data_IF_790346983449
#
_entry.id   IF_790346983449
#
_cell.length_a   1.000
_cell.length_b   1.000
_cell.length_c   1.000
_cell.angle_alpha   90.00
_cell.angle_beta   90.00
_cell.angle_gamma   90.00
#
_symmetry.space_group_name_H-M   'P 1'
#
loop_
_entity.id
_entity.type
_entity.pdbx_description
1 polymer ?
#
# COMPACT_ATOMS: atom_id res chain seq x y z
N UNK A 1 -14.74 -12.79 22.79
CA UNK A 1 -14.36 -11.45 22.52
C UNK A 1 -13.74 -10.86 22.85
N UNK A 2 -12.15 -10.07 21.94
CA UNK A 2 -11.30 -9.07 22.78
C UNK A 2 -12.29 -7.83 22.29
N UNK A 3 -12.22 -7.09 23.21
CA UNK A 3 -12.43 -5.93 23.57
C UNK A 3 -11.04 -4.75 23.46
N UNK A 4 -11.24 -3.83 22.82
CA UNK A 4 -10.18 -2.88 22.68
C UNK A 4 -10.64 -1.17 22.85
N UNK A 5 -9.87 -0.87 23.77
CA UNK A 5 -9.94 0.59 24.12
C UNK A 5 -8.99 1.52 24.53
N UNK A 6 -8.80 2.95 24.61
CA UNK A 6 -7.96 3.83 24.98
C UNK A 6 -6.99 3.81 23.84
N UNK A 7 -5.95 3.51 24.25
CA UNK A 7 -4.68 3.33 23.46
C UNK A 7 -4.27 1.70 22.45
N UNK A 8 -4.87 0.67 23.13
CA UNK A 8 -4.92 -0.39 22.54
C UNK A 8 -5.46 -0.28 21.24
N UNK A 9 -6.92 0.20 21.45
CA UNK A 9 -7.40 0.63 20.02
C UNK A 9 -6.68 1.70 18.74
N UNK A 10 -6.45 2.49 20.05
CA UNK A 10 -5.82 3.43 18.60
C UNK A 10 -3.82 2.92 18.01
N UNK A 11 -3.16 2.05 18.78
CA UNK A 11 -2.16 1.52 18.25
C UNK A 11 -2.90 0.36 17.31
N UNK A 12 -3.74 -0.51 17.33
CA UNK A 12 -4.36 -1.48 16.36
C UNK A 12 -4.94 -0.77 15.42
N UNK A 13 -5.73 0.89 15.16
CA UNK A 13 -6.37 1.39 13.70
C UNK A 13 -5.25 1.65 13.76
N UNK A 14 -4.14 2.27 14.18
CA UNK A 14 -2.88 3.26 13.44
C UNK A 14 -2.27 1.79 12.74
N UNK A 15 -1.96 1.02 13.26
CA UNK A 15 -1.31 -0.22 12.32
C UNK A 15 -2.07 -0.89 11.35
N UNK A 16 -3.66 -0.83 11.52
CA UNK A 16 -4.27 -1.09 10.40
C UNK A 16 -4.56 -0.03 9.17
N UNK A 17 -4.56 1.36 9.72
CA UNK A 17 -4.42 2.39 8.38
C UNK A 17 -3.08 2.13 7.69
N UNK A 18 -1.68 2.22 8.59
CA UNK A 18 -0.47 1.78 7.53
C UNK A 18 -0.26 0.57 7.11
N UNK A 19 -1.22 -0.38 7.15
CA UNK A 19 -1.66 -1.93 6.41
C UNK A 19 -2.36 -1.66 4.89
N UNK A 20 -3.34 -0.85 5.07
CA UNK A 20 -3.97 -0.56 4.10
C UNK A 20 -3.13 0.56 3.03
N UNK A 21 -2.42 1.73 3.73
CA UNK A 21 -1.87 1.84 2.65
C UNK A 21 -0.47 1.24 2.04
N UNK A 22 0.14 0.79 2.21
CA UNK A 22 1.16 -0.59 1.98
C UNK A 22 0.83 -1.57 1.47
N UNK A 23 -0.48 -2.16 1.70
CA UNK A 23 -1.21 -3.45 0.26
C UNK A 23 -1.70 -2.43 -0.39
N UNK A 24 -2.00 -1.11 -0.84
CA UNK A 24 -2.48 -0.51 -2.11
C UNK A 24 -1.61 -0.11 -2.92
N UNK A 25 -0.07 -0.32 -2.12
CA UNK A 25 1.40 -0.43 -2.78
C UNK A 25 1.97 -1.06 -3.37
N UNK A 26 1.58 -2.70 -2.73
CA UNK A 26 1.95 -3.60 -3.42
C UNK A 26 0.81 -4.17 -4.38
N UNK A 27 -0.21 -3.68 -4.14
CA UNK A 27 -1.56 -4.02 -4.88
C UNK A 27 -1.20 -3.29 -6.63
N UNK A 28 -0.89 -2.38 -6.37
CA UNK A 28 -0.29 -1.68 -7.43
C UNK A 28 0.68 -2.07 -8.52
N UNK A 29 1.32 -3.27 -7.65
CA UNK A 29 3.06 -3.86 -8.55
C UNK A 29 2.37 -5.41 -9.06
N UNK A 30 1.48 -5.97 -7.83
CA UNK A 30 0.70 -7.50 -7.92
C UNK A 30 -0.53 -6.78 -9.22
N UNK A 31 -0.91 -5.92 -9.43
CA UNK A 31 -2.57 -5.74 -10.33
C UNK A 31 -3.64 -6.82 -9.30
N UNK A 32 -3.73 -7.42 -8.92
CA UNK A 32 -5.20 -8.37 -8.08
C UNK A 32 -4.76 -8.35 -6.75
N UNK A 33 -6.14 -7.52 -5.95
CA UNK A 33 -6.37 -7.37 -5.13
C UNK A 33 -6.20 -8.93 -3.62
N UNK A 34 -6.71 -9.74 -4.33
CA UNK A 34 -6.75 -11.38 -4.00
C UNK A 34 -5.47 -12.18 -3.83
N UNK A 35 -4.44 -11.40 -5.11
CA UNK A 35 -3.30 -12.11 -4.93
C UNK A 35 -2.25 -11.41 -3.51
N UNK A 36 -3.08 -9.96 -3.31
CA UNK A 36 -2.16 -8.82 -2.24
C UNK A 36 -2.46 -10.10 -0.96
N UNK A 37 -3.72 -10.31 -0.81
CA UNK A 37 -4.52 -10.63 0.20
C UNK A 37 -3.59 -12.07 0.78
N UNK A 38 -3.48 -13.11 -0.23
CA UNK A 38 -3.01 -14.42 -0.28
C UNK A 38 -1.34 -14.03 0.29
N UNK A 39 -0.47 -13.63 -0.31
CA UNK A 39 0.90 -13.08 0.16
C UNK A 39 0.91 -12.10 1.52
N UNK A 40 0.14 -11.24 1.74
CA UNK A 40 0.74 -11.05 3.11
C UNK A 40 -0.42 -11.93 3.83
N UNK A 41 -0.96 -13.00 3.64
CA UNK A 41 -1.28 -13.91 4.93
C UNK A 41 0.16 -14.09 5.91
N UNK A 42 -0.10 -14.21 6.87
CA UNK A 42 1.18 -14.78 8.26
C UNK A 42 1.06 -16.01 7.81
N UNK A 43 0.48 -17.04 7.39
CA UNK A 43 0.39 -18.09 8.05
C UNK A 43 1.30 -18.87 7.09
N UNK A 44 1.43 -17.76 5.69
CA UNK A 44 2.57 -18.39 4.52
C UNK A 44 3.80 -17.70 4.90
N UNK A 45 4.88 -19.23 4.91
CA UNK A 45 6.19 -18.60 5.19
C UNK A 45 6.94 -18.01 3.92
N UNK A 46 6.98 -16.70 3.99
CA UNK A 46 7.32 -16.17 2.63
C UNK A 46 8.06 -14.69 2.68
N UNK A 47 8.94 -14.46 4.53
CA UNK A 47 9.49 -13.52 4.31
C UNK A 47 10.37 -12.88 4.67
N UNK A 48 11.32 -14.28 4.14
CA UNK A 48 12.98 -13.74 3.73
C UNK A 48 13.02 -14.22 2.00
N UNK A 49 13.99 -13.96 1.62
CA UNK A 49 14.78 -14.66 0.32
C UNK A 49 14.87 -16.33 0.21
N UNK A 50 15.55 -16.98 1.53
CA UNK A 50 15.52 -18.19 1.80
C UNK A 50 13.97 -19.27 1.98
N UNK A 51 13.12 -18.48 2.20
CA UNK A 51 11.93 -19.14 1.81
C UNK A 51 11.10 -19.14 0.26
N UNK A 52 11.79 -18.92 -0.22
CA UNK A 52 11.61 -19.06 -1.69
C UNK A 52 12.44 -19.44 -2.86
N UNK A 53 13.44 -19.83 -1.72
CA UNK A 53 14.16 -21.31 -2.23
C UNK A 53 13.19 -22.31 -2.06
N UNK A 54 12.46 -22.46 -1.31
CA UNK A 54 11.92 -23.79 -0.90
C UNK A 54 10.67 -23.91 -1.66
N UNK A 55 10.70 -24.93 -2.58
CA UNK A 55 9.62 -25.42 -3.63
C UNK A 55 8.44 -25.39 -2.68
N UNK A 56 8.35 -26.19 -1.58
CA UNK A 56 7.17 -26.10 -0.45
C UNK A 56 6.06 -25.01 -0.21
N UNK A 57 6.97 -23.82 -0.32
CA UNK A 57 6.28 -22.34 0.23
C UNK A 57 5.87 -22.11 -1.38
N UNK A 58 6.46 -22.28 -2.24
CA UNK A 58 5.93 -21.50 -3.39
C UNK A 58 4.85 -23.11 -3.91
N UNK A 59 4.59 -23.86 -3.61
CA UNK A 59 3.31 -24.71 -4.00
C UNK A 59 2.26 -24.67 -2.94
N UNK A 60 2.50 -24.24 -1.53
CA UNK A 60 1.38 -23.82 -0.40
C UNK A 60 1.23 -22.10 -1.43
N UNK A 61 1.63 -21.24 -1.54
CA UNK A 61 0.81 -19.92 -2.25
C UNK A 61 0.00 -20.46 -3.42
N UNK A 62 0.82 -21.25 -4.30
CA UNK A 62 -0.02 -21.91 -5.31
C UNK A 62 -1.40 -22.38 -5.32
N UNK A 63 -1.31 -23.36 -3.66
CA UNK A 63 -2.39 -23.69 -3.63
C UNK A 63 -3.94 -22.75 -2.55
N UNK A 64 -3.28 -21.57 -2.25
CA UNK A 64 -3.86 -20.56 -1.76
C UNK A 64 -4.38 -19.83 -2.87
N UNK A 65 -3.63 -19.43 -3.68
CA UNK A 65 -4.23 -18.69 -5.00
C UNK A 65 -5.31 -19.31 -5.81
N UNK A 66 -4.77 -20.44 -6.09
CA UNK A 66 -5.88 -21.36 -6.40
C UNK A 66 -7.48 -21.68 -5.94
N UNK A 67 -7.49 -21.61 -4.52
CA UNK A 67 -8.71 -20.66 -3.76
C UNK A 67 -9.17 -19.68 -3.67
N UNK A 68 -8.55 -18.68 -4.08
CA UNK A 68 -9.06 -17.22 -4.58
C UNK A 68 -9.50 -17.23 -5.81
N UNK A 69 -9.01 -18.56 -6.53
CA UNK A 69 -9.89 -18.03 -7.82
C UNK A 69 -8.53 -17.83 -8.94
N UNK A 70 -7.28 -17.61 -7.93
CA UNK A 70 -6.03 -17.49 -8.97
C UNK A 70 -5.49 -18.27 -9.80
N UNK A 71 -5.29 -18.73 -11.07
CA UNK A 71 -4.13 -19.90 -11.37
C UNK A 71 -2.94 -19.22 -11.58
N UNK A 72 -2.10 -20.30 -10.92
CA UNK A 72 -0.71 -19.90 -10.97
C UNK A 72 0.33 -21.36 -11.60
N UNK A 73 1.50 -20.97 -11.89
CA UNK A 73 2.28 -22.04 -12.72
C UNK A 73 3.27 -21.42 -11.47
N UNK A 74 4.24 -22.83 -11.15
CA UNK A 74 5.52 -22.82 -10.28
C UNK A 74 6.20 -22.95 -11.64
N UNK A 75 7.62 -21.67 -11.01
CA UNK A 75 8.50 -22.14 -12.17
C UNK A 75 9.81 -21.49 -11.35
N UNK A 76 11.24 -22.17 -12.20
CA UNK A 76 11.89 -22.48 -11.52
C UNK A 76 12.74 -20.99 -11.77
N UNK A 77 13.53 -20.40 -10.77
CA UNK A 77 14.16 -19.15 -11.00
C UNK A 77 15.85 -19.59 -11.07
N UNK A 78 16.39 -19.90 -12.09
CA UNK A 78 17.85 -20.02 -11.95
C UNK A 78 18.75 -19.02 -11.63
N UNK A 79 18.60 -17.92 -11.75
CA UNK A 79 19.54 -16.46 -11.58
C UNK A 79 19.33 -16.91 -10.23
N UNK A 80 18.31 -16.88 -9.35
CA UNK A 80 18.32 -16.42 -8.19
C UNK A 80 18.14 -17.84 -6.74
N UNK A 81 18.01 -19.06 -7.96
CA UNK A 81 18.26 -19.86 -7.69
C UNK A 81 17.33 -20.61 -6.89
N UNK A 82 16.19 -20.11 -6.78
CA UNK A 82 14.73 -19.80 -5.87
C UNK A 82 13.64 -20.37 -6.41
N UNK A 83 12.30 -20.25 -6.57
CA UNK A 83 10.90 -20.42 -6.76
C UNK A 83 10.27 -19.00 -7.21
N UNK A 84 9.66 -19.08 -8.17
CA UNK A 84 8.23 -17.72 -8.23
C UNK A 84 7.11 -18.88 -8.53
N UNK A 85 5.93 -18.21 -8.09
CA UNK A 85 4.51 -18.69 -8.79
C UNK A 85 4.94 -17.65 -9.58
N UNK A 86 3.78 -17.69 -11.05
CA UNK A 86 3.76 -17.08 -12.08
C UNK A 86 2.03 -16.77 -12.19
N UNK A 87 1.17 -15.88 -12.20
CA UNK A 87 -0.08 -15.79 -12.44
C UNK A 87 -0.11 -14.72 -13.74
N UNK A 88 -1.76 -14.83 -14.39
CA UNK A 88 -1.84 -13.67 -15.21
C UNK A 88 -3.00 -12.44 -14.48
N UNK A 89 -2.22 -11.39 -14.32
CA UNK A 89 -3.54 -10.37 -14.13
C UNK A 89 -4.42 -10.03 -14.99
N UNK A 90 -5.57 -9.32 -14.35
CA UNK A 90 -7.18 -8.86 -15.12
C UNK A 90 -6.80 -8.64 -16.44
N UNK A 91 -5.54 -8.08 -16.94
CA UNK A 91 -5.10 -7.62 -17.88
C UNK A 91 -4.38 -8.43 -18.87
N UNK A 92 -4.45 -10.21 -18.64
CA UNK A 92 -3.69 -11.04 -19.26
C UNK A 92 -2.44 -11.17 -19.33
N UNK A 93 -1.69 -9.65 -18.34
CA UNK A 93 -0.17 -9.61 -18.28
C UNK A 93 0.67 -10.35 -17.01
N UNK A 94 1.48 -10.94 -17.58
CA UNK A 94 2.22 -11.91 -16.57
C UNK A 94 2.80 -11.23 -15.40
N UNK A 95 2.38 -11.79 -14.38
CA UNK A 95 2.86 -11.14 -13.01
C UNK A 95 3.67 -12.10 -12.45
N UNK A 96 5.08 -11.79 -11.62
CA UNK A 96 6.09 -12.87 -10.86
C UNK A 96 5.53 -12.80 -9.54
N UNK A 97 5.56 -14.19 -8.52
CA UNK A 97 5.86 -13.99 -7.04
C UNK A 97 7.08 -14.33 -6.81
N UNK A 98 8.11 -13.97 -6.48
CA UNK A 98 9.40 -14.25 -6.41
C UNK A 98 10.24 -13.38 -5.75
N UNK A 99 11.87 -13.95 -5.41
CA UNK A 99 12.44 -13.79 -3.92
C UNK A 99 12.33 -12.20 -4.36
N UNK A 100 12.45 -11.47 -5.26
CA UNK A 100 12.10 -9.51 -5.41
C UNK A 100 10.95 -9.58 -4.44
N UNK A 101 10.07 -9.68 -4.44
CA UNK A 101 9.06 -9.82 -3.62
C UNK A 101 9.65 -9.65 -2.06
N UNK A 102 10.63 -10.43 -1.90
CA UNK A 102 10.74 -10.78 -0.47
C UNK A 102 11.70 -9.41 -0.12
N UNK A 103 12.49 -8.95 -1.12
CA UNK A 103 13.34 -7.83 -0.91
C UNK A 103 12.65 -6.50 -0.81
N UNK A 104 11.50 -6.29 -1.00
CA UNK A 104 10.94 -5.01 -0.80
C UNK A 104 10.73 -4.85 0.67
N UNK A 105 11.44 -3.33 0.63
CA UNK A 105 10.77 -3.10 2.53
C UNK A 105 9.14 -2.93 2.73
N UNK A 106 8.20 -2.46 1.35
CA UNK A 106 7.26 -2.53 1.47
C UNK A 106 6.28 -3.62 1.94
N UNK A 107 6.81 -4.97 0.83
CA UNK A 107 6.33 -6.25 0.99
C UNK A 107 6.77 -6.81 2.57
N UNK A 108 8.12 -6.15 3.57
CA UNK A 108 8.31 -6.77 4.41
C UNK A 108 7.50 -6.15 5.86
N UNK A 109 7.40 -4.90 5.54
CA UNK A 109 6.74 -4.04 6.29
C UNK A 109 4.98 -4.35 5.98
N UNK A 110 4.62 -4.99 5.36
CA UNK A 110 3.12 -5.56 5.39
C UNK A 110 3.18 -6.56 5.60
N UNK A 111 3.70 -7.57 5.65
CA UNK A 111 3.70 -8.63 6.48
C UNK A 111 4.04 -8.58 7.96
N UNK A 112 5.05 -8.02 8.48
CA UNK A 112 4.80 -7.32 9.77
C UNK A 112 3.77 -6.66 10.50
N UNK A 113 2.99 -6.05 9.35
CA UNK A 113 1.71 -5.35 10.23
C UNK A 113 1.22 -6.46 10.39
N UNK A 114 0.81 -7.53 8.88
CA UNK A 114 -0.20 -8.56 8.86
C UNK A 114 -0.27 -9.47 10.40
N UNK A 115 0.90 -9.44 10.98
CA UNK A 115 0.92 -10.70 12.15
C UNK A 115 0.36 -9.86 13.31
N UNK A 116 0.75 -8.21 13.21
CA UNK A 116 0.76 -7.35 14.35
C UNK A 116 -0.80 -7.35 14.48
N UNK A 117 -1.60 -7.09 13.31
CA UNK A 117 -3.21 -6.90 13.08
C UNK A 117 -4.13 -8.03 13.39
N UNK A 118 -3.35 -9.38 12.63
CA UNK A 118 -3.88 -10.54 13.10
C UNK A 118 -3.97 -11.61 14.37
N UNK A 119 -3.71 -10.66 15.13
CA UNK A 119 -4.18 -10.95 16.79
C UNK A 119 -5.51 -10.72 17.53
N UNK A 120 -5.95 -9.35 16.15
CA UNK A 120 -7.08 -9.22 16.24
C UNK A 120 -8.21 -8.96 15.34
N UNK A 121 -7.57 -9.28 14.00
CA UNK A 121 -8.36 -9.93 12.78
C UNK A 121 -9.21 -11.21 13.05
N UNK A 122 -10.37 -10.78 13.50
CA UNK A 122 -11.25 -11.59 14.18
C UNK A 122 -12.69 -11.05 13.69
N UNK A 123 -13.00 -10.91 12.42
CA UNK A 123 -14.26 -10.54 12.51
C UNK A 123 -15.60 -11.64 12.66
N UNK A 124 -16.66 -11.16 12.69
CA UNK A 124 -16.89 -9.81 12.53
C UNK A 124 -16.23 -8.42 13.78
N UNK A 125 -16.21 -7.38 13.48
CA UNK A 125 -16.14 -6.39 14.45
C UNK A 125 -17.36 -6.10 15.01
N UNK A 126 -17.48 -5.42 15.85
CA UNK A 126 -18.26 -4.79 16.65
C UNK A 126 -17.67 -3.10 17.12
N UNK A 127 -18.47 -2.45 16.55
CA UNK A 127 -18.24 -1.05 16.95
C UNK A 127 -18.95 -0.41 17.56
N UNK A 128 -18.45 -0.29 19.03
CA UNK A 128 -19.52 0.33 20.18
C UNK A 128 -19.57 2.03 20.67
N UNK A 129 -19.95 2.72 19.88
CA UNK A 129 -20.06 4.56 20.22
C UNK A 129 -21.12 4.32 21.22
N UNK A 130 -21.03 4.95 22.49
CA UNK A 130 -22.42 4.98 23.28
C UNK A 130 -23.23 3.94 23.63
N UNK A 131 -24.29 4.26 23.17
CA UNK A 131 -25.36 3.57 23.23
C UNK A 131 -25.81 2.64 21.53
N UNK A 132 -24.83 3.17 20.74
CA UNK A 132 -25.12 2.44 19.46
C UNK A 132 -24.22 1.77 19.32
N UNK A 133 -24.16 0.15 18.17
CA UNK A 133 -23.66 -0.48 18.14
C UNK A 133 -23.60 -0.61 16.40
N UNK A 134 -22.17 -0.86 16.26
CA UNK A 134 -22.30 -1.38 14.36
C UNK A 134 -21.29 -2.36 14.24
N UNK A 135 -22.59 -3.13 13.48
CA UNK A 135 -21.34 -4.88 13.09
C UNK A 135 -20.87 -4.61 12.06
N UNK A 136 -19.50 -5.09 11.15
CA UNK A 136 -18.85 -4.90 10.64
C UNK A 136 -18.41 -5.78 10.23
N UNK A 137 -18.13 -6.40 8.70
CA UNK A 137 -17.59 -7.69 8.34
C UNK A 137 -16.01 -7.87 8.15
N UNK A 138 -15.51 -7.23 8.09
CA UNK A 138 -14.30 -6.87 7.47
C UNK A 138 -13.07 -5.72 8.21
N UNK A 139 -11.79 -6.14 7.93
CA UNK A 139 -11.50 -4.55 8.52
C UNK A 139 -11.24 -3.60 7.25
N UNK A 140 -11.35 -3.13 6.78
CA UNK A 140 -11.92 -2.46 5.72
C UNK A 140 -13.06 -1.80 5.81
N UNK A 141 -14.24 -2.50 5.74
CA UNK A 141 -15.54 -1.43 6.52
C UNK A 141 -15.30 -0.83 7.71
N UNK A 142 -14.45 -1.76 9.41
CA UNK A 142 -13.76 -0.99 9.98
C UNK A 142 -13.06 0.03 10.16
N UNK A 143 -11.73 -0.01 9.16
CA UNK A 143 -11.05 1.39 9.02
C UNK A 143 -12.02 2.60 8.01
N UNK A 144 -12.86 2.72 7.43
CA UNK A 144 -13.70 2.77 6.49
C UNK A 144 -14.65 3.55 7.58
N UNK A 145 -15.34 2.87 8.45
CA UNK A 145 -16.23 3.84 9.42
C UNK A 145 -15.79 4.62 10.48
N UNK A 146 -14.45 3.95 10.94
CA UNK A 146 -14.02 5.03 11.79
C UNK A 146 -13.32 5.68 11.16
N UNK A 147 -12.75 6.10 10.20
CA UNK A 147 -12.32 7.30 9.02
C UNK A 147 -13.66 8.00 8.90
N UNK A 148 -14.91 7.87 8.46
CA UNK A 148 -16.11 7.94 7.97
C UNK A 148 -16.60 9.00 9.55
N UNK A 149 -16.52 8.10 10.63
CA UNK A 149 -16.88 8.89 11.91
C UNK A 149 -16.27 9.86 11.99
N UNK A 150 -14.93 9.87 12.15
CA UNK A 150 -13.77 11.08 12.55
C UNK A 150 -13.80 12.45 11.71
N UNK A 151 -14.21 11.96 10.48
CA UNK A 151 -14.33 13.04 9.57
C UNK A 151 -15.67 14.03 9.40
N UNK A 152 -16.74 13.37 9.96
CA UNK A 152 -17.89 13.69 10.36
C UNK A 152 -18.19 15.30 10.67
N UNK A 153 -17.48 16.06 10.97
CA UNK A 153 -17.43 17.67 11.36
C UNK A 153 -16.29 18.01 10.94
N UNK A 154 -15.56 16.72 10.35
CA UNK A 154 -14.23 18.09 9.73
C UNK A 154 -14.47 18.55 8.47
N UNK A 155 -14.12 19.49 8.50
CA UNK A 155 -13.50 20.28 6.74
C UNK A 155 -12.49 20.53 6.22
N UNK A 156 -12.68 19.49 5.38
CA UNK A 156 -11.39 19.58 4.47
C UNK A 156 -11.40 20.24 3.33
N UNK A 157 -10.17 21.36 3.13
CA UNK A 157 -9.67 22.33 2.50
C UNK A 157 -8.57 22.13 1.80
N UNK A 158 -8.59 22.10 0.25
CA UNK A 158 -7.43 21.76 -0.01
C UNK A 158 -6.80 23.44 -0.87
N UNK A 159 -5.85 23.46 -0.71
CA UNK A 159 -5.10 24.98 -1.19
C UNK A 159 -4.30 24.60 -2.47
N UNK A 160 -4.44 25.12 -3.08
CA UNK A 160 -3.43 25.21 -4.84
C UNK A 160 -2.13 26.07 -4.53
N UNK A 161 -2.50 26.69 -3.82
CA UNK A 161 -1.19 28.05 -3.76
C UNK A 161 -1.15 28.42 -1.92
N UNK A 162 0.00 29.20 -2.01
CA UNK A 162 0.02 29.41 -0.80
C UNK A 162 -1.03 31.29 -0.64
N UNK A 163 -0.68 31.55 -1.73
CA UNK A 163 -1.76 32.68 -2.06
C UNK A 163 -3.34 32.81 -1.78
N UNK A 164 -3.69 31.63 -1.66
CA UNK A 164 -5.49 31.22 -1.40
C UNK A 164 -5.24 31.57 -0.10
N UNK A 165 -4.51 31.31 1.18
CA UNK A 165 -4.16 31.38 2.37
C UNK A 165 -4.25 32.38 2.99
N UNK A 166 -4.98 32.62 4.23
CA UNK A 166 -4.55 34.20 5.11
C UNK A 166 -3.36 33.56 6.27
N UNK A 167 -2.96 34.48 6.90
CA UNK A 167 -2.07 34.56 7.77
C UNK A 167 -1.63 33.47 8.40
N UNK A 168 -2.87 33.34 9.38
CA UNK A 168 -2.64 32.29 10.25
C UNK A 168 -2.80 30.94 9.43
N UNK A 169 -3.70 30.91 8.49
CA UNK A 169 -3.67 29.91 8.01
C UNK A 169 -2.40 28.86 7.29
N UNK A 170 -1.65 30.08 6.67
CA UNK A 170 -0.16 29.96 5.88
C UNK A 170 0.85 29.81 7.65
N UNK A 171 0.78 30.28 8.66
CA UNK A 171 1.34 30.46 9.96
C UNK A 171 1.32 28.69 10.06
N UNK A 172 0.27 28.24 10.65
CA UNK A 172 -0.46 26.75 10.63
C UNK A 172 0.31 26.18 9.99
N UNK A 173 0.20 26.02 8.36
CA UNK A 173 0.66 24.81 7.43
C UNK A 173 2.08 25.08 7.09
N UNK A 174 2.61 25.90 7.43
CA UNK A 174 4.10 26.08 6.53
C UNK A 174 5.33 27.14 7.07
N UNK A 175 4.75 27.77 8.23
CA UNK A 175 5.65 28.60 8.81
C UNK A 175 5.96 28.53 10.68
N UNK A 176 5.21 27.32 10.79
CA UNK A 176 5.02 27.17 12.29
C UNK A 176 6.08 26.32 12.27
N UNK A 177 7.54 26.20 12.95
CA UNK A 177 8.62 25.52 13.08
C UNK A 177 8.75 24.28 14.14
N UNK A 178 7.42 24.39 15.04
CA UNK A 178 7.32 23.00 15.89
C UNK A 178 6.52 22.26 15.25
N UNK A 179 5.67 22.83 14.09
CA UNK A 179 4.55 21.52 13.48
C UNK A 179 4.71 21.27 11.50
N UNK A 180 5.41 21.61 11.43
CA UNK A 180 6.03 21.72 9.87
C UNK A 180 6.65 20.54 9.64
N UNK A 181 7.09 20.21 8.57
CA UNK A 181 7.91 19.20 7.38
C UNK A 181 8.70 19.67 6.71
N UNK A 182 9.92 19.24 6.77
CA UNK A 182 10.56 20.18 6.13
C UNK A 182 11.45 18.80 5.21
N UNK A 183 11.04 18.97 3.90
CA UNK A 183 11.59 17.94 3.23
C UNK A 183 13.11 18.70 2.76
N UNK A 184 13.84 17.34 2.50
CA UNK A 184 15.57 18.00 1.73
C UNK A 184 15.34 17.26 0.23
N UNK A 185 15.34 18.48 -0.48
CA UNK A 185 15.74 17.18 -1.89
C UNK A 185 17.36 17.56 -2.20
N UNK A 186 17.39 16.50 -2.69
CA UNK A 186 18.59 16.00 -3.19
C UNK A 186 19.02 15.55 -4.27
N UNK A 187 20.17 16.14 -5.04
CA UNK A 187 20.30 15.54 -6.70
C UNK A 187 20.94 14.83 -6.77
N UNK A 188 20.75 13.42 -6.98
CA UNK A 188 21.05 12.02 -7.00
C UNK A 188 22.04 11.53 -7.98
N UNK A 189 21.24 11.99 -9.18
CA UNK A 189 21.65 11.74 -10.51
C UNK A 189 21.12 12.55 -11.12
N UNK A 190 22.08 13.45 -11.69
CA UNK A 190 22.09 14.65 -12.67
C UNK A 190 21.66 14.30 -14.27
N UNK A 191 22.19 13.34 -14.66
CA UNK A 191 21.97 12.62 -15.93
C UNK A 191 20.16 12.48 -16.02
N UNK A 192 20.02 11.64 -14.88
CA UNK A 192 18.52 10.94 -14.80
C UNK A 192 17.41 12.94 -14.79
N UNK A 193 17.92 13.22 -13.37
CA UNK A 193 17.31 14.62 -13.73
C UNK A 193 17.02 15.28 -14.99
N UNK A 194 18.06 15.34 -15.47
CA UNK A 194 18.08 16.30 -16.74
C UNK A 194 17.33 15.46 -17.67
N UNK A 195 16.70 14.43 -17.82
CA UNK A 195 16.18 14.02 -18.76
C UNK A 195 14.92 13.94 -18.86
N UNK A 196 14.68 13.57 -17.07
CA UNK A 196 13.20 14.02 -16.89
C UNK A 196 12.74 15.14 -17.39
N UNK A 197 13.91 15.99 -16.45
CA UNK A 197 13.27 17.72 -16.71
C UNK A 197 13.25 18.44 -18.46
N UNK A 198 13.68 17.70 -19.55
CA UNK A 198 13.76 17.63 -20.70
C UNK A 198 12.36 16.73 -21.72
N UNK A 199 12.20 15.89 -20.73
CA UNK A 199 10.48 15.08 -21.13
C UNK A 199 9.97 16.02 -20.73
N UNK A 200 9.53 16.55 -19.34
CA UNK A 200 8.58 16.91 -19.21
C UNK A 200 8.10 18.43 -19.57
N UNK A 201 9.21 19.31 -19.46
CA UNK A 201 9.25 20.92 -19.79
C UNK A 201 10.03 21.21 -20.85
N UNK A 202 10.72 20.13 -22.41
CA UNK A 202 10.77 20.84 -23.04
C UNK A 202 9.84 20.78 -24.22
N UNK A 203 10.35 20.84 -25.77
CA UNK A 203 9.27 21.46 -26.32
C UNK A 203 8.39 20.01 -27.16
N UNK A 204 9.07 18.92 -26.78
CA UNK A 204 9.00 17.18 -27.56
C UNK A 204 7.76 16.83 -26.39
N UNK A 205 6.36 17.57 -27.35
CA UNK A 205 4.97 16.99 -27.09
C UNK A 205 4.80 15.34 -27.01
N UNK A 206 5.51 14.61 -28.33
CA UNK A 206 5.25 13.54 -28.45
C UNK A 206 5.75 12.27 -27.33
N UNK A 207 6.95 12.43 -26.87
CA UNK A 207 7.77 12.01 -26.07
C UNK A 207 7.48 12.35 -24.23
N UNK A 208 6.68 13.51 -24.00
CA UNK A 208 6.13 13.75 -22.84
C UNK A 208 5.14 13.52 -22.43
N UNK A 209 3.74 12.76 -23.72
CA UNK A 209 2.75 12.09 -23.83
C UNK A 209 2.51 10.41 -23.32
N UNK A 210 4.02 10.06 -24.04
CA UNK A 210 4.24 9.00 -23.99
C UNK A 210 4.68 8.60 -22.45
N UNK A 211 5.87 9.87 -21.75
CA UNK A 211 6.07 9.39 -20.31
C UNK A 211 4.80 9.46 -19.53
N UNK A 212 3.90 10.45 -20.19
CA UNK A 212 2.49 10.57 -18.92
C UNK A 212 1.83 9.25 -19.13
N UNK A 213 1.50 8.63 -20.16
CA UNK A 213 0.49 7.39 -20.18
C UNK A 213 1.26 6.10 -19.85
N UNK A 214 2.82 6.17 -19.45
CA UNK A 214 3.38 4.48 -18.96
C UNK A 214 3.25 4.98 -17.24
N UNK A 215 3.81 6.39 -17.02
CA UNK A 215 3.66 6.51 -15.38
C UNK A 215 2.09 7.10 -14.75
N UNK A 216 1.39 7.28 -15.79
CA UNK A 216 -0.31 7.47 -15.32
C UNK A 216 -1.16 6.54 -14.05
N UNK A 217 -0.37 5.18 -14.05
CA UNK A 217 -0.84 4.42 -12.98
C UNK A 217 0.32 5.03 -11.22
N UNK A 218 1.21 5.71 -11.51
CA UNK A 218 2.40 5.76 -10.04
C UNK A 218 1.58 7.21 -9.63
N UNK A 219 0.95 8.14 -10.23
CA UNK A 219 0.64 9.25 -10.48
C UNK A 219 -0.12 9.36 -8.74
N UNK A 220 0.37 10.51 -7.86
CA UNK A 220 -0.34 10.45 -6.82
C UNK A 220 -0.88 12.30 -6.65
N UNK A 221 -1.96 12.34 -5.86
CA UNK A 221 -2.52 13.55 -5.54
C UNK A 221 -2.54 14.44 -7.01
N UNK A 222 -3.30 14.04 -7.90
CA UNK A 222 -3.19 14.56 -9.30
C UNK A 222 -4.59 15.76 -8.78
N UNK A 223 -4.47 16.47 -9.14
CA UNK A 223 -5.31 18.44 -9.17
C UNK A 223 -6.02 18.17 -10.69
N UNK A 224 -7.35 17.70 -10.36
CA UNK A 224 -8.18 17.83 -11.46
C UNK A 224 -9.18 18.86 -10.63
#
# INVERSE_FOLDING_TARGET
AVRLEGGDLRGFLSALDEYQQIFQRVERRLRDHRVVQVVADPALSLDTKADFSLEQNLRALGERLSAVGIGSELRRDEEHSSWAAVFHDATQAERVIGVELASQPEYRRLRALGRQIARYDRPPFVVVKDAARQTLANWEELLGHVKAEGMRDAQVTRYKGLGEMNADQLWQTTMNAEARTLLQVRLEDVVQAEEIFSTLMGEDVESRRKFIEENALDVRNLDV
#
